data_IF_917130571725
#
_entry.id   IF_917130571725
#
_cell.length_a   1.000
_cell.length_b   1.000
_cell.length_c   1.000
_cell.angle_alpha   90.00
_cell.angle_beta   90.00
_cell.angle_gamma   90.00
#
_symmetry.space_group_name_H-M   'P 1'
#
loop_
_entity.id
_entity.type
_entity.pdbx_description
1 polymer ?
#
# COMPACT_ATOMS: atom_id res chain seq x y z
N UNK A 1 70.28 38.10 82.87
CA UNK A 1 68.85 37.38 82.48
C UNK A 1 68.81 37.08 80.87
N UNK A 2 68.75 35.85 80.73
CA UNK A 2 69.20 35.41 79.44
C UNK A 2 67.33 35.51 78.58
N UNK A 3 67.06 35.01 77.60
CA UNK A 3 65.80 34.85 77.03
C UNK A 3 65.31 33.52 76.28
N UNK A 4 64.53 33.08 76.20
CA UNK A 4 64.40 31.53 75.66
C UNK A 4 64.22 31.70 74.26
N UNK A 5 64.52 30.61 73.21
CA UNK A 5 64.66 30.81 72.09
C UNK A 5 63.33 30.53 71.26
N UNK A 6 62.33 30.45 71.57
CA UNK A 6 60.89 30.10 71.31
C UNK A 6 60.12 31.19 71.46
N UNK A 7 59.89 31.59 72.59
CA UNK A 7 58.71 32.81 72.98
C UNK A 7 59.84 33.76 73.51
N UNK A 8 60.75 34.03 73.72
CA UNK A 8 61.55 35.04 74.09
C UNK A 8 61.72 35.63 75.73
N UNK A 9 60.68 34.60 75.96
CA UNK A 9 60.42 34.22 78.07
C UNK A 9 61.98 34.42 78.45
N UNK A 10 61.88 35.72 79.61
CA UNK A 10 63.00 35.88 80.66
C UNK A 10 62.98 34.95 81.63
N UNK A 11 64.33 34.68 81.41
CA UNK A 11 65.27 33.28 81.87
C UNK A 11 66.41 33.54 83.38
N UNK A 12 66.20 33.70 84.39
CA UNK A 12 67.16 33.97 85.04
C UNK A 12 68.61 33.16 84.92
N UNK A 13 69.48 33.30 85.11
CA UNK A 13 70.92 32.46 85.27
C UNK A 13 71.70 33.47 86.32
N UNK A 14 72.49 32.09 87.28
CA UNK A 14 73.35 32.57 88.41
C UNK A 14 73.14 33.44 88.98
N UNK A 15 73.55 34.67 88.90
CA UNK A 15 73.67 35.93 90.33
C UNK A 15 72.36 36.99 89.67
N UNK A 16 71.39 36.42 88.80
CA UNK A 16 70.33 37.83 88.09
C UNK A 16 69.25 37.94 89.52
N UNK A 17 68.81 39.12 89.94
CA UNK A 17 67.95 39.50 90.48
C UNK A 17 66.25 39.10 89.66
N UNK A 18 65.44 38.38 90.49
CA UNK A 18 64.34 38.29 89.79
C UNK A 18 63.08 39.25 90.38
N UNK A 19 62.50 40.31 89.60
CA UNK A 19 61.82 41.03 90.16
C UNK A 19 60.15 40.62 89.35
N UNK A 20 59.15 41.05 89.83
CA UNK A 20 57.80 40.64 89.51
C UNK A 20 57.33 41.30 88.36
N UNK A 21 57.80 42.02 87.00
CA UNK A 21 57.70 42.23 86.21
C UNK A 21 58.80 41.98 85.30
N UNK A 22 59.63 40.69 85.42
CA UNK A 22 59.96 39.60 84.75
C UNK A 22 58.77 38.26 84.76
N UNK A 23 58.42 38.21 85.69
CA UNK A 23 57.03 37.45 86.00
C UNK A 23 56.11 37.38 85.08
N UNK A 24 55.50 38.83 85.42
CA UNK A 24 54.53 39.19 84.52
C UNK A 24 54.89 39.31 83.24
N UNK A 25 55.65 39.47 82.74
CA UNK A 25 56.21 39.71 81.31
C UNK A 25 56.24 38.74 80.79
N UNK A 26 56.73 37.31 81.11
CA UNK A 26 56.45 36.11 80.96
C UNK A 26 54.99 35.91 80.75
N UNK A 27 54.46 35.77 81.61
CA UNK A 27 52.86 35.56 81.59
C UNK A 27 52.44 35.71 80.37
N UNK A 28 52.36 37.53 80.14
CA UNK A 28 51.35 37.97 78.87
C UNK A 28 52.37 37.67 77.59
N UNK A 29 53.68 37.57 77.93
CA UNK A 29 54.28 36.55 76.64
C UNK A 29 53.51 35.56 76.20
N UNK A 30 53.17 34.62 77.44
CA UNK A 30 52.89 33.13 77.24
C UNK A 30 51.22 32.88 76.99
N UNK A 31 50.82 34.12 77.32
CA UNK A 31 49.08 34.02 77.27
C UNK A 31 48.59 34.59 75.91
N UNK A 32 49.71 35.57 75.33
CA UNK A 32 49.64 35.95 73.65
C UNK A 32 49.99 34.57 72.73
N UNK A 33 50.88 33.97 73.09
CA UNK A 33 51.73 32.78 72.15
C UNK A 33 50.38 32.02 72.37
N UNK A 34 50.11 31.16 73.46
CA UNK A 34 49.05 30.39 73.30
C UNK A 34 47.40 30.61 73.37
N UNK A 35 47.14 31.92 73.23
CA UNK A 35 45.95 32.18 72.27
C UNK A 35 45.49 32.08 71.15
N UNK A 36 46.98 32.51 70.16
CA UNK A 36 47.36 32.04 68.70
C UNK A 36 47.20 30.45 68.67
N UNK A 37 47.43 29.26 69.28
CA UNK A 37 47.76 28.31 69.10
C UNK A 37 46.37 27.63 68.93
N UNK A 38 46.43 26.47 67.71
CA UNK A 38 45.12 25.85 68.03
C UNK A 38 45.22 25.04 68.66
N UNK A 39 43.90 24.78 69.10
CA UNK A 39 43.60 22.93 69.91
C UNK A 39 44.13 22.07 68.74
N UNK A 40 44.73 21.11 69.25
CA UNK A 40 44.76 19.69 68.91
C UNK A 40 43.63 18.96 69.02
N UNK A 41 43.41 18.20 67.91
CA UNK A 41 42.02 17.45 68.01
C UNK A 41 42.59 15.70 67.94
N UNK A 42 42.03 15.14 68.21
CA UNK A 42 42.44 13.64 68.05
C UNK A 42 42.31 12.96 67.06
N UNK A 43 43.35 12.30 66.43
CA UNK A 43 43.06 11.64 65.34
C UNK A 43 43.39 12.82 63.93
N UNK A 44 43.55 14.21 64.22
CA UNK A 44 43.67 15.33 62.85
C UNK A 44 45.99 15.80 62.96
N UNK A 45 45.69 15.67 62.12
CA UNK A 45 47.17 16.59 62.20
C UNK A 45 47.28 18.54 61.66
N UNK A 46 48.41 18.57 62.78
CA UNK A 46 48.09 20.62 62.92
C UNK A 46 48.67 20.51 61.37
N UNK A 47 48.55 20.38 60.55
CA UNK A 47 48.58 20.85 58.89
C UNK A 47 47.66 22.08 58.62
N UNK A 48 48.35 22.99 57.39
CA UNK A 48 47.54 23.54 56.98
C UNK A 48 46.54 22.90 55.92
N UNK A 49 46.15 21.41 55.53
CA UNK A 49 45.28 20.57 55.36
C UNK A 49 43.91 21.05 55.86
N UNK A 50 43.57 21.36 57.03
CA UNK A 50 42.12 21.43 57.72
C UNK A 50 40.97 22.32 56.54
N UNK A 51 40.62 21.28 56.01
CA UNK A 51 39.42 21.54 55.35
C UNK A 51 38.74 22.95 55.57
N UNK A 52 38.36 23.86 55.09
CA UNK A 52 37.64 24.97 54.81
C UNK A 52 36.17 24.51 55.32
N UNK A 53 35.22 25.73 56.37
CA UNK A 53 34.46 24.96 56.46
C UNK A 53 33.60 24.92 55.43
N UNK A 54 33.33 25.31 54.62
CA UNK A 54 33.07 25.80 53.24
C UNK A 54 33.12 24.01 52.78
N UNK A 55 34.26 23.29 52.78
CA UNK A 55 34.12 21.88 52.04
C UNK A 55 33.60 20.80 52.88
N UNK A 56 33.95 20.86 54.59
CA UNK A 56 32.86 20.21 55.56
C UNK A 56 31.99 19.89 55.21
N UNK A 57 31.08 21.25 54.48
CA UNK A 57 30.07 21.22 54.47
C UNK A 57 29.32 20.27 52.97
N UNK A 58 30.26 20.43 52.16
CA UNK A 58 30.59 19.67 50.99
C UNK A 58 30.47 18.34 50.56
N UNK A 59 31.53 18.15 51.73
CA UNK A 59 32.23 16.62 52.00
C UNK A 59 30.92 16.15 52.90
N UNK A 60 30.17 16.91 53.81
CA UNK A 60 29.34 16.05 54.88
C UNK A 60 28.02 15.93 54.22
N UNK A 61 27.76 16.51 52.79
CA UNK A 61 26.76 16.25 51.63
C UNK A 61 26.61 15.01 50.94
N UNK A 62 28.11 14.24 50.93
CA UNK A 62 28.30 13.09 50.38
C UNK A 62 28.21 12.23 50.77
N UNK A 63 27.01 10.85 50.05
CA UNK A 63 27.09 10.20 50.67
C UNK A 63 27.78 9.14 51.09
N UNK A 64 28.16 8.24 52.28
CA UNK A 64 28.96 7.44 53.11
C UNK A 64 28.99 6.25 51.50
N UNK A 65 30.12 6.07 51.30
CA UNK A 65 30.55 4.89 49.92
C UNK A 65 30.22 5.74 48.76
N UNK A 66 30.11 7.06 48.66
CA UNK A 66 30.23 7.64 47.04
C UNK A 66 31.47 7.03 46.11
N UNK A 67 31.22 7.13 45.11
CA UNK A 67 32.14 6.93 44.23
C UNK A 67 32.16 7.60 43.17
N UNK A 68 33.10 7.28 42.25
CA UNK A 68 33.58 8.72 40.98
C UNK A 68 32.98 7.44 40.05
N UNK A 69 31.38 8.60 39.37
CA UNK A 69 30.76 7.87 38.60
C UNK A 69 31.34 7.86 37.36
N UNK A 70 31.37 6.66 36.87
CA UNK A 70 32.33 6.65 35.31
C UNK A 70 30.70 6.30 34.61
N UNK A 71 30.98 7.09 33.34
CA UNK A 71 29.57 6.67 32.43
C UNK A 71 30.03 5.64 31.51
N UNK A 72 28.84 4.63 31.20
CA UNK A 72 29.60 3.16 30.63
C UNK A 72 29.25 3.58 29.14
N UNK A 73 29.86 2.83 28.33
CA UNK A 73 30.46 2.60 27.23
C UNK A 73 28.67 3.00 26.28
N UNK A 74 27.98 2.45 26.76
CA UNK A 74 26.45 2.31 26.07
C UNK A 74 25.45 2.31 27.35
N UNK A 75 24.27 2.30 26.56
CA UNK A 75 22.58 2.50 27.28
C UNK A 75 21.71 1.65 26.44
N UNK A 76 21.32 1.00 27.64
CA UNK A 76 19.99 0.45 26.54
C UNK A 76 19.10 1.31 26.90
N UNK A 77 18.17 1.14 25.19
CA UNK A 77 16.69 2.01 25.48
C UNK A 77 15.85 1.85 26.09
N UNK A 78 15.72 1.34 27.36
CA UNK A 78 15.21 1.08 27.83
C UNK A 78 15.66 2.39 29.63
N UNK A 79 16.08 3.02 29.20
CA UNK A 79 17.05 3.51 30.21
C UNK A 79 15.91 5.01 30.01
N UNK A 80 15.51 5.28 29.03
CA UNK A 80 14.82 6.59 28.44
C UNK A 80 13.42 6.27 28.94
N UNK A 81 12.52 7.20 29.45
CA UNK A 81 11.30 7.10 30.50
C UNK A 81 10.63 7.58 28.49
N UNK A 82 9.81 6.96 28.25
CA UNK A 82 8.98 6.91 26.96
C UNK A 82 7.74 8.20 27.40
N UNK A 83 7.48 9.32 26.89
CA UNK A 83 7.08 10.11 26.90
C UNK A 83 6.87 11.20 24.87
N UNK A 84 6.02 11.76 25.15
CA UNK A 84 4.97 12.49 24.10
C UNK A 84 6.63 12.78 22.96
N UNK A 85 7.68 13.22 23.65
CA UNK A 85 9.19 14.04 23.52
C UNK A 85 10.26 12.82 23.18
N UNK A 86 10.08 11.80 23.81
CA UNK A 86 11.26 10.63 23.66
C UNK A 86 10.83 9.54 23.80
N UNK A 87 9.93 9.12 22.76
CA UNK A 87 9.62 7.84 22.29
C UNK A 87 10.06 7.53 20.71
N UNK A 88 10.90 6.76 20.68
CA UNK A 88 11.12 5.92 19.30
C UNK A 88 10.28 5.51 18.35
N UNK A 89 8.61 6.02 18.67
CA UNK A 89 7.81 4.48 18.56
C UNK A 89 6.73 5.23 19.22
N UNK A 90 5.35 5.60 18.53
CA UNK A 90 3.78 5.65 19.63
C UNK A 90 3.59 4.21 18.60
N UNK A 91 2.59 3.97 19.34
CA UNK A 91 1.44 2.64 19.18
C UNK A 91 0.43 3.40 18.48
N UNK A 92 0.20 4.82 18.58
CA UNK A 92 -0.49 5.50 17.54
C UNK A 92 0.44 5.42 16.11
N UNK A 93 1.55 5.47 15.87
CA UNK A 93 2.34 4.99 14.65
C UNK A 93 2.43 3.89 14.34
N UNK A 94 2.23 3.07 15.00
CA UNK A 94 2.65 1.58 14.56
C UNK A 94 1.14 1.31 13.86
N UNK A 95 0.07 1.78 14.83
CA UNK A 95 -1.50 1.22 14.07
C UNK A 95 -1.96 2.24 13.06
N UNK A 96 -0.85 3.63 12.96
CA UNK A 96 -0.92 4.44 11.55
C UNK A 96 -0.49 3.88 10.46
N UNK A 97 0.75 3.37 10.32
CA UNK A 97 1.66 2.35 10.11
C UNK A 97 0.87 0.61 9.20
N UNK A 98 0.12 -0.09 10.12
CA UNK A 98 -0.70 -0.94 9.77
C UNK A 98 -2.00 -0.93 9.38
N UNK A 99 -2.22 0.52 9.79
CA UNK A 99 -3.61 1.30 8.96
C UNK A 99 -3.36 1.10 7.23
N UNK A 100 -2.09 2.02 7.09
CA UNK A 100 -1.83 2.06 5.82
C UNK A 100 -1.96 1.28 4.75
N UNK A 101 -1.55 -0.39 5.26
CA UNK A 101 -2.49 -0.89 4.39
C UNK A 101 -4.07 -1.47 4.29
N UNK A 102 -4.55 -0.90 3.95
CA UNK A 102 -6.14 -0.29 3.76
C UNK A 102 -7.03 -2.00 3.47
N UNK A 103 -7.97 -2.05 4.59
CA UNK A 103 -8.47 -3.36 3.99
C UNK A 103 -9.20 -3.47 2.44
N UNK A 104 -9.12 -2.73 1.57
CA UNK A 104 -9.56 -2.61 -0.05
C UNK A 104 -8.00 -2.72 -0.71
N UNK A 105 -7.28 -2.33 -0.09
CA UNK A 105 -5.89 -2.57 -1.07
C UNK A 105 -5.29 -4.08 -2.00
N UNK A 106 -5.04 -3.91 -2.87
CA UNK A 106 -4.71 -5.13 -3.72
C UNK A 106 -4.09 -6.49 -3.12
N UNK A 107 -4.34 -7.60 -2.92
CA UNK A 107 -3.51 -8.43 -1.82
C UNK A 107 -2.64 -8.84 -2.88
N UNK A 108 -0.97 -8.26 -2.36
CA UNK A 108 0.40 -8.26 -3.40
C UNK A 108 0.77 -9.95 -2.96
N UNK A 109 -0.03 -10.56 -2.52
CA UNK A 109 0.61 -12.22 -2.03
C UNK A 109 0.11 -12.86 -3.10
N UNK A 110 0.87 -14.08 -3.18
CA UNK A 110 -0.22 -15.08 -4.26
C UNK A 110 -0.60 -14.63 -5.48
N UNK A 111 -1.65 -14.70 -5.79
CA UNK A 111 -2.23 -14.24 -7.28
C UNK A 111 -2.75 -12.60 -6.53
N UNK A 112 -2.25 -11.18 -7.23
CA UNK A 112 -2.73 -10.14 -6.95
C UNK A 112 -4.25 -10.05 -7.37
N UNK A 113 -4.99 -9.75 -5.77
CA UNK A 113 -6.25 -9.00 -6.18
C UNK A 113 -6.51 -7.99 -6.22
N UNK A 114 -7.56 -7.16 -7.03
CA UNK A 114 -7.39 -5.91 -7.19
C UNK A 114 -9.37 -5.54 -7.08
N UNK A 115 -10.10 -4.62 -6.39
CA UNK A 115 -11.02 -4.28 -7.05
C UNK A 115 -11.31 -3.87 -8.50
N UNK A 116 -12.49 -4.78 -9.12
CA UNK A 116 -13.21 -5.04 -10.29
C UNK A 116 -13.62 -3.25 -10.63
N UNK A 117 -13.11 -2.55 -11.61
CA UNK A 117 -13.75 -1.27 -11.79
C UNK A 117 -15.27 -1.82 -12.88
N UNK A 118 -15.56 -0.81 -13.37
CA UNK A 118 -17.16 -0.31 -13.89
C UNK A 118 -16.69 -0.40 -15.00
N UNK A 119 -17.34 -0.41 -16.21
CA UNK A 119 -17.06 -0.77 -17.84
C UNK A 119 -16.45 0.22 -18.19
N UNK A 120 -17.28 1.72 -17.01
CA UNK A 120 -16.95 3.37 -17.90
C UNK A 120 -16.53 4.08 -17.43
N UNK A 121 -15.62 3.64 -16.25
CA UNK A 121 -14.50 3.90 -15.69
C UNK A 121 -12.87 4.24 -16.93
N UNK A 122 -12.58 5.55 -17.17
CA UNK A 122 -11.53 6.37 -17.56
C UNK A 122 -10.72 6.72 -16.56
N UNK A 123 -10.01 6.30 -15.65
CA UNK A 123 -8.83 6.74 -14.96
C UNK A 123 -7.52 6.09 -14.83
N UNK A 124 -6.43 6.00 -14.00
CA UNK A 124 -5.39 5.38 -13.40
C UNK A 124 -5.36 3.90 -12.96
N UNK A 125 -6.89 3.49 -12.73
CA UNK A 125 -6.97 2.61 -11.74
C UNK A 125 -6.78 1.07 -12.99
N UNK A 126 -6.34 -0.15 -11.88
CA UNK A 126 -5.53 -0.72 -12.48
C UNK A 126 -6.34 -2.02 -13.15
N UNK A 127 -6.90 -2.78 -14.27
CA UNK A 127 -7.69 -3.08 -14.98
C UNK A 127 -7.55 -4.58 -14.40
N UNK A 128 -8.64 -5.38 -14.04
CA UNK A 128 -8.87 -6.32 -13.52
C UNK A 128 -9.00 -7.76 -14.72
N UNK A 129 -8.85 -8.86 -14.41
CA UNK A 129 -9.19 -10.13 -15.50
C UNK A 129 -10.45 -10.09 -15.87
N UNK A 130 -11.25 -9.66 -14.45
CA UNK A 130 -12.94 -9.63 -14.58
C UNK A 130 -13.33 -8.26 -15.58
N UNK A 131 -13.01 -7.20 -15.50
CA UNK A 131 -12.94 -5.92 -16.25
C UNK A 131 -12.84 -6.28 -17.80
N UNK A 132 -11.23 -6.59 -18.02
CA UNK A 132 -11.11 -6.91 -19.52
C UNK A 132 -11.99 -8.00 -19.89
N UNK A 133 -12.23 -9.25 -19.17
CA UNK A 133 -13.39 -10.41 -19.98
C UNK A 133 -14.62 -9.19 -20.56
N UNK A 134 -15.08 -8.77 -19.05
CA UNK A 134 -16.59 -7.87 -19.65
C UNK A 134 -16.25 -7.24 -20.95
N UNK A 135 -15.25 -6.19 -20.58
CA UNK A 135 -15.13 -4.91 -21.63
C UNK A 135 -14.71 -6.16 -23.30
N UNK A 136 -13.50 -6.97 -23.37
CA UNK A 136 -14.08 -7.75 -24.30
C UNK A 136 -15.23 -8.29 -25.00
N UNK A 137 -16.21 -9.03 -24.08
CA UNK A 137 -17.21 -9.60 -24.47
C UNK A 137 -18.13 -8.41 -24.68
N UNK A 138 -18.20 -6.98 -24.41
CA UNK A 138 -19.17 -5.49 -24.83
C UNK A 138 -18.47 -5.55 -26.24
N UNK A 139 -17.04 -5.51 -26.78
CA UNK A 139 -16.35 -4.89 -28.13
C UNK A 139 -16.95 -6.71 -28.89
N UNK A 140 -16.82 -7.76 -28.10
CA UNK A 140 -17.24 -8.99 -29.18
C UNK A 140 -18.48 -9.50 -29.44
N UNK A 141 -20.05 -8.88 -29.05
CA UNK A 141 -20.65 -9.01 -29.97
C UNK A 141 -20.44 -9.02 -31.21
N UNK A 142 -20.06 -9.74 -31.82
CA UNK A 142 -19.06 -9.94 -33.37
C UNK A 142 -20.40 -9.29 -34.56
N UNK A 143 -19.71 -7.84 -35.25
CA UNK A 143 -21.10 -7.03 -36.11
C UNK A 143 -21.27 -8.44 -37.31
N UNK A 144 -21.25 -9.24 -37.13
CA UNK A 144 -20.79 -10.57 -38.15
C UNK A 144 -20.86 -11.55 -37.77
N UNK A 145 -21.88 -12.27 -38.29
CA UNK A 145 -22.22 -13.93 -38.61
C UNK A 145 -22.27 -14.76 -39.75
N UNK A 146 -21.36 -15.59 -39.25
CA UNK A 146 -20.86 -16.96 -40.34
C UNK A 146 -21.45 -18.22 -40.40
N UNK A 147 -21.96 -18.65 -41.92
CA UNK A 147 -22.32 -19.88 -42.23
C UNK A 147 -21.74 -20.33 -43.20
N UNK A 148 -20.73 -21.46 -43.43
CA UNK A 148 -19.91 -22.19 -44.23
C UNK A 148 -20.69 -23.30 -44.31
N UNK A 149 -21.25 -23.31 -46.06
CA UNK A 149 -22.02 -24.95 -46.39
C UNK A 149 -22.61 -25.91 -45.77
N UNK A 150 -23.79 -25.36 -44.92
CA UNK A 150 -24.73 -25.62 -44.57
C UNK A 150 -25.50 -26.86 -45.20
N UNK A 151 -25.11 -28.46 -45.18
CA UNK A 151 -26.37 -29.17 -45.96
C UNK A 151 -27.79 -28.98 -45.47
N UNK A 152 -28.75 -28.77 -46.15
CA UNK A 152 -30.22 -28.82 -45.88
C UNK A 152 -30.56 -30.43 -46.33
N UNK A 153 -30.45 -30.96 -45.23
CA UNK A 153 -30.68 -32.23 -44.70
C UNK A 153 -32.00 -32.43 -45.30
N UNK A 154 -33.04 -31.75 -44.87
CA UNK A 154 -34.99 -32.32 -44.51
C UNK A 154 -35.63 -31.24 -45.98
N UNK A 155 -36.42 -31.16 -46.29
CA UNK A 155 -37.68 -30.64 -46.78
C UNK A 155 -38.42 -29.58 -45.96
N UNK A 156 -38.09 -30.29 -44.92
CA UNK A 156 -38.92 -28.49 -43.88
C UNK A 156 -37.81 -27.07 -44.29
N UNK A 157 -38.36 -26.57 -43.96
CA UNK A 157 -37.36 -24.97 -43.48
C UNK A 157 -36.60 -25.27 -42.35
N UNK A 158 -35.02 -25.10 -42.68
CA UNK A 158 -34.38 -25.46 -42.36
C UNK A 158 -33.22 -23.83 -41.37
N UNK A 159 -33.08 -23.90 -40.65
CA UNK A 159 -32.47 -22.41 -40.16
C UNK A 159 -30.80 -22.17 -40.47
N UNK A 160 -30.64 -21.61 -41.24
CA UNK A 160 -28.89 -21.86 -42.07
C UNK A 160 -28.30 -20.65 -41.20
N UNK A 161 -28.40 -19.55 -40.84
CA UNK A 161 -27.64 -18.43 -39.84
C UNK A 161 -28.27 -17.83 -39.02
N UNK A 162 -28.73 -17.14 -38.17
CA UNK A 162 -28.75 -16.42 -36.77
C UNK A 162 -28.07 -15.16 -36.32
N UNK A 163 -28.41 -14.20 -36.55
CA UNK A 163 -27.30 -13.55 -35.62
C UNK A 163 -28.57 -11.94 -34.72
N UNK A 164 -28.10 -11.70 -33.47
CA UNK A 164 -29.05 -10.78 -32.81
C UNK A 164 -28.12 -9.93 -32.59
N UNK A 165 -29.23 -8.50 -32.95
CA UNK A 165 -28.69 -7.07 -33.22
C UNK A 165 -28.10 -6.63 -31.97
N UNK A 166 -27.07 -6.39 -31.48
CA UNK A 166 -26.81 -5.55 -30.70
C UNK A 166 -27.35 -4.43 -30.80
N UNK A 167 -27.44 -3.77 -31.81
CA UNK A 167 -28.30 -2.33 -31.87
C UNK A 167 -29.27 -2.56 -33.23
N UNK A 168 -30.39 -1.19 -33.12
CA UNK A 168 -30.87 -0.71 -34.38
C UNK A 168 -29.75 0.03 -35.39
N UNK A 169 -30.25 -1.03 -36.17
CA UNK A 169 -29.00 -0.69 -37.52
C UNK A 169 -29.43 -0.99 -38.98
N UNK A 170 -28.30 -0.79 -39.84
CA UNK A 170 -28.52 -1.82 -40.91
C UNK A 170 -27.77 -3.06 -41.20
N UNK A 171 -28.16 -4.03 -42.02
CA UNK A 171 -27.26 -5.42 -42.00
C UNK A 171 -27.35 -5.54 -43.78
N UNK A 172 -26.08 -5.94 -43.64
CA UNK A 172 -26.08 -6.55 -45.00
C UNK A 172 -26.41 -8.41 -44.84
N UNK A 173 -27.04 -9.09 -45.58
CA UNK A 173 -27.49 -10.70 -45.92
C UNK A 173 -26.78 -10.92 -47.18
N UNK A 174 -25.28 -11.49 -47.16
CA UNK A 174 -25.00 -12.35 -48.25
C UNK A 174 -25.19 -13.77 -47.84
N UNK A 175 -25.72 -14.47 -49.31
CA UNK A 175 -25.96 -15.99 -49.61
C UNK A 175 -25.54 -16.23 -50.45
N UNK A 176 -24.65 -18.00 -50.74
CA UNK A 176 -24.69 -18.58 -51.56
C UNK A 176 -24.50 -20.08 -51.67
N UNK A 177 -25.44 -20.57 -52.55
CA UNK A 177 -25.88 -21.42 -52.58
C UNK A 177 -24.86 -22.90 -53.75
N UNK A 178 -24.84 -23.64 -53.32
CA UNK A 178 -24.42 -25.15 -54.12
C UNK A 178 -25.40 -26.60 -54.02
N UNK A 179 -25.75 -26.55 -55.51
CA UNK A 179 -26.87 -27.44 -55.53
C UNK A 179 -25.92 -28.70 -56.26
N UNK A 180 -27.02 -30.13 -55.73
CA UNK A 180 -26.00 -31.34 -56.12
C UNK A 180 -26.92 -32.09 -56.98
N UNK A 181 -28.15 -31.45 -57.25
CA UNK A 181 -29.29 -31.94 -57.74
C UNK A 181 -30.24 -30.97 -58.13
N UNK A 182 -30.91 -30.85 -59.11
CA UNK A 182 -32.34 -30.02 -59.79
C UNK A 182 -33.37 -29.89 -58.33
N UNK A 183 -33.15 -28.73 -57.57
CA UNK A 183 -34.70 -28.85 -56.44
C UNK A 183 -35.66 -27.35 -56.41
N UNK A 184 -36.09 -27.36 -56.22
CA UNK A 184 -36.98 -26.18 -55.99
C UNK A 184 -36.69 -25.45 -54.56
N UNK A 185 -35.87 -23.91 -54.71
CA UNK A 185 -35.20 -23.40 -53.57
C UNK A 185 -36.60 -22.57 -53.07
N UNK A 186 -36.63 -22.03 -51.97
CA UNK A 186 -37.02 -21.64 -51.01
C UNK A 186 -36.01 -20.67 -50.24
N UNK A 187 -35.14 -19.40 -50.10
CA UNK A 187 -34.52 -18.73 -49.19
C UNK A 187 -35.01 -17.62 -49.02
N UNK A 188 -35.50 -16.93 -47.59
CA UNK A 188 -35.53 -15.73 -47.00
C UNK A 188 -34.59 -15.49 -45.75
N UNK A 189 -35.03 -14.17 -45.83
CA UNK A 189 -34.09 -13.97 -44.35
C UNK A 189 -35.78 -13.24 -43.60
N UNK A 190 -35.81 -13.70 -42.23
CA UNK A 190 -36.62 -12.83 -41.34
C UNK A 190 -36.11 -12.26 -40.30
N UNK A 191 -36.81 -10.75 -40.07
CA UNK A 191 -36.01 -10.00 -39.19
C UNK A 191 -37.48 -9.18 -38.90
N UNK A 192 -36.99 -8.30 -37.26
CA UNK A 192 -37.70 -7.16 -37.28
C UNK A 192 -37.54 -5.61 -37.61
N UNK A 193 -38.09 -4.90 -37.78
CA UNK A 193 -37.52 -3.58 -38.13
C UNK A 193 -38.64 -2.61 -37.13
N UNK A 194 -38.43 -1.22 -37.04
CA UNK A 194 -39.19 -0.62 -36.62
C UNK A 194 -40.63 -1.11 -37.15
N UNK A 195 -41.52 -1.21 -38.01
CA UNK A 195 -42.71 -1.37 -38.02
C UNK A 195 -43.07 -2.83 -38.18
N UNK A 196 -42.73 -3.74 -37.44
CA UNK A 196 -42.82 -5.31 -37.19
C UNK A 196 -41.79 -5.84 -37.44
N UNK A 197 -42.65 -7.21 -37.33
CA UNK A 197 -41.97 -8.30 -37.93
C UNK A 197 -42.00 -8.52 -39.91
N UNK A 198 -40.68 -8.71 -40.61
CA UNK A 198 -40.73 -8.89 -41.66
C UNK A 198 -40.11 -10.31 -42.72
N UNK A 199 -40.03 -10.78 -43.60
CA UNK A 199 -39.36 -11.49 -44.52
C UNK A 199 -39.25 -10.68 -45.52
N UNK A 200 -37.96 -11.20 -46.40
CA UNK A 200 -37.41 -10.95 -47.46
C UNK A 200 -37.35 -12.09 -48.35
N UNK A 201 -37.71 -12.49 -49.44
CA UNK A 201 -37.54 -13.33 -50.15
C UNK A 201 -36.23 -13.10 -50.86
N UNK A 202 -34.79 -13.83 -51.25
CA UNK A 202 -33.74 -14.00 -51.88
C UNK A 202 -33.87 -15.08 -53.16
N UNK A 203 -34.72 -16.30 -52.68
CA UNK A 203 -35.61 -17.41 -53.87
C UNK A 203 -36.86 -17.74 -52.86
N UNK A 204 -37.67 -17.62 -54.18
CA UNK A 204 -39.02 -17.82 -53.55
C UNK A 204 -39.14 -19.29 -54.74
N UNK A 205 -39.53 -20.15 -53.83
CA UNK A 205 -40.11 -21.58 -54.71
C UNK A 205 -39.48 -21.50 -56.25
N UNK A 206 -38.06 -21.34 -56.58
CA UNK A 206 -37.52 -21.13 -57.62
C UNK A 206 -36.86 -22.79 -57.88
N UNK A 207 -37.57 -23.33 -59.25
CA UNK A 207 -37.26 -24.83 -59.40
C UNK A 207 -35.37 -24.24 -59.70
N UNK A 208 -34.17 -24.63 -59.49
CA UNK A 208 -32.73 -24.74 -59.67
C UNK A 208 -32.06 -26.04 -59.66
N UNK A 209 -31.59 -25.74 -61.17
CA UNK A 209 -30.66 -26.62 -61.31
C UNK A 209 -29.29 -26.73 -60.62
N UNK A 210 -28.63 -28.08 -60.60
CA UNK A 210 -27.38 -28.18 -60.47
C UNK A 210 -26.18 -27.55 -60.77
N UNK A 211 -25.74 -26.60 -59.46
CA UNK A 211 -25.00 -25.72 -60.13
C UNK A 211 -24.67 -24.65 -58.27
N UNK A 212 -23.63 -23.62 -59.12
CA UNK A 212 -23.26 -22.72 -57.65
C UNK A 212 -23.88 -21.16 -57.69
N UNK A 213 -24.13 -20.89 -56.65
CA UNK A 213 -25.31 -19.68 -57.12
C UNK A 213 -24.72 -18.54 -56.11
N UNK A 214 -24.11 -17.42 -56.67
CA UNK A 214 -24.30 -16.45 -55.65
C UNK A 214 -25.27 -15.33 -55.34
N UNK A 215 -26.04 -15.04 -54.86
CA UNK A 215 -27.04 -14.27 -54.94
C UNK A 215 -26.78 -12.83 -54.47
N UNK A 216 -27.58 -11.84 -55.01
CA UNK A 216 -27.54 -10.05 -54.66
C UNK A 216 -27.91 -10.50 -52.81
N UNK A 217 -26.66 -9.92 -52.52
CA UNK A 217 -26.90 -9.14 -50.57
C UNK A 217 -28.47 -8.61 -50.88
N UNK A 218 -28.97 -8.99 -49.76
CA UNK A 218 -30.23 -8.23 -49.09
C UNK A 218 -29.62 -6.81 -48.27
N UNK A 219 -29.91 -5.96 -48.64
CA UNK A 219 -29.88 -4.46 -47.22
C UNK A 219 -31.08 -4.87 -46.70
N UNK A 220 -30.98 -4.94 -45.03
CA UNK A 220 -32.45 -5.06 -44.08
C UNK A 220 -31.92 -3.73 -43.06
N UNK A 221 -32.95 -3.51 -42.53
CA UNK A 221 -32.87 -2.30 -41.21
C UNK A 221 -33.37 -2.85 -39.79
N UNK A 222 -32.94 -3.50 -38.94
CA UNK A 222 -33.63 -4.00 -37.80
C UNK A 222 -33.90 -3.24 -36.67
N UNK A 223 -34.52 -3.78 -35.45
CA UNK A 223 -34.29 -3.04 -34.46
C UNK A 223 -33.70 -3.76 -33.37
N UNK A 224 -33.24 -2.85 -32.38
CA UNK A 224 -32.23 -3.77 -31.44
C UNK A 224 -33.02 -4.57 -30.72
N UNK A 225 -31.67 -5.63 -30.29
CA UNK A 225 -32.20 -7.19 -29.88
C UNK A 225 -33.09 -7.44 -29.99
N UNK A 226 -32.85 -7.37 -32.17
CA UNK A 226 -33.78 -8.51 -32.77
C UNK A 226 -32.87 -9.61 -33.65
N UNK A 227 -33.51 -10.58 -33.42
CA UNK A 227 -32.98 -11.87 -34.29
C UNK A 227 -33.31 -11.84 -36.37
N UNK A 228 -32.33 -11.52 -36.76
CA UNK A 228 -31.94 -12.04 -38.28
C UNK A 228 -31.88 -13.39 -38.21
N UNK A 229 -32.50 -13.88 -39.22
CA UNK A 229 -33.00 -15.55 -39.47
C UNK A 229 -32.84 -15.90 -40.94
N UNK A 230 -31.57 -16.34 -41.61
CA UNK A 230 -31.60 -16.76 -42.80
C UNK A 230 -32.70 -18.28 -42.72
N UNK A 231 -33.21 -18.87 -43.43
CA UNK A 231 -33.75 -19.90 -43.59
C UNK A 231 -34.22 -20.13 -45.17
N UNK A 232 -33.72 -21.93 -45.09
CA UNK A 232 -34.14 -22.44 -46.58
C UNK A 232 -34.43 -23.56 -46.45
N UNK A 233 -35.41 -23.86 -47.69
CA UNK A 233 -35.83 -25.12 -48.09
C UNK A 233 -35.20 -25.52 -49.34
N UNK A 234 -35.28 -26.93 -49.37
CA UNK A 234 -35.25 -27.72 -50.94
C UNK A 234 -36.42 -28.21 -50.84
N UNK A 235 -36.95 -28.61 -51.83
CA UNK A 235 -38.35 -30.18 -52.30
C UNK A 235 -37.53 -30.88 -52.40
N UNK A 236 -36.24 -31.53 -52.52
CA UNK A 236 -35.46 -32.65 -52.16
C UNK A 236 -34.04 -32.20 -51.24
N UNK A 237 -34.57 -32.97 -50.00
CA UNK A 237 -33.23 -33.11 -48.88
C UNK A 237 -31.96 -33.66 -49.35
N UNK A 238 -30.89 -33.18 -48.49
CA UNK A 238 -29.50 -32.91 -49.19
C UNK A 238 -29.04 -32.73 -50.51
N UNK A 239 -30.16 -31.85 -51.40
CA UNK A 239 -29.76 -31.53 -52.78
C UNK A 239 -29.24 -30.15 -52.39
N UNK A 240 -28.98 -29.49 -51.49
CA UNK A 240 -28.26 -27.50 -51.52
C UNK A 240 -27.75 -28.09 -49.87
N UNK A 241 -26.94 -26.80 -50.41
CA UNK A 241 -25.67 -26.61 -49.59
C UNK A 241 -25.93 -24.92 -49.39
N UNK A 242 -25.74 -24.07 -48.02
CA UNK A 242 -25.92 -22.52 -47.90
C UNK A 242 -24.95 -22.54 -47.40
N UNK A 243 -24.35 -21.12 -47.89
CA UNK A 243 -23.36 -20.21 -46.92
C UNK A 243 -24.00 -18.77 -46.84
N UNK A 244 -23.92 -18.59 -45.69
CA UNK A 244 -24.64 -17.16 -45.05
C UNK A 244 -23.59 -16.12 -44.78
N UNK A 245 -23.81 -14.84 -44.72
CA UNK A 245 -23.00 -13.74 -43.88
C UNK A 245 -24.41 -12.75 -43.61
N UNK A 246 -23.88 -12.64 -42.30
CA UNK A 246 -24.79 -11.28 -41.67
C UNK A 246 -23.67 -9.98 -41.50
N UNK A 247 -24.05 -8.99 -41.32
CA UNK A 247 -23.08 -8.06 -41.12
C UNK A 247 -23.59 -6.57 -40.87
N UNK A 248 -23.17 -6.02 -39.85
CA UNK A 248 -23.77 -4.86 -39.69
C UNK A 248 -22.46 -4.10 -40.74
N UNK A 249 -23.84 -2.71 -41.43
CA UNK A 249 -23.15 -1.68 -42.76
C UNK A 249 -23.60 -0.53 -42.09
#
# INVERSE_FOLDING_TARGET
MQTTGNLGLKKPEGTDVVDIADLNGNADILDTAVSSKVDKVAGKQLSTEDYTTAEKTKLSGVAAGANNYVHPANHPASIITQDASNRFVTDTEKAAWNGKAVTASPAFTGVPTAPTAALAINNDQLATTAFVKNAGTALGVARRSYVYNQLIGVTSETTVNTYTTPSAGNFLVGTYLRLTGTTTVTLKVTYNDPGGAQTTFLLNAQSTPVGSYSLLPCYINTSAGTTITVKATASIANNMFVSSTILEV
#
